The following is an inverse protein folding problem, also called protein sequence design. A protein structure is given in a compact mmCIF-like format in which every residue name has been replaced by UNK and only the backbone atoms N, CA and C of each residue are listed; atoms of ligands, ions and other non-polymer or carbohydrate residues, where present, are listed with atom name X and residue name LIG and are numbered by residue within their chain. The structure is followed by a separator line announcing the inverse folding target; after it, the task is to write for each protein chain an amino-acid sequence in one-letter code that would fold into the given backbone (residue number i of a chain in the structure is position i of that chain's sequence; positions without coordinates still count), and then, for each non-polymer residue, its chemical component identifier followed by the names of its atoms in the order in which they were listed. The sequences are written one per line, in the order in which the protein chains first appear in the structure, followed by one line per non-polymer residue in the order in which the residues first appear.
data_IF_636266034063
#
_entry.id   IF_636266034063
#
_cell.length_a   1.000
_cell.length_b   1.000
_cell.length_c   1.000
_cell.angle_alpha   90.00
_cell.angle_beta   90.00
_cell.angle_gamma   90.00
#
_symmetry.space_group_name_H-M   'P 1'
#
loop_
_entity.id
_entity.type
_entity.pdbx_description
1 polymer ?
#
# COMPACT_ATOMS: atom_id res chain seq x y z
N UNK A 1 3.17 56.63 -6.52
CA UNK A 1 3.38 57.23 -8.53
C UNK A 1 4.09 56.18 -9.17
N UNK A 2 3.47 56.23 -10.39
CA UNK A 2 4.13 55.36 -11.22
C UNK A 2 3.50 53.73 -11.76
N UNK A 3 2.34 53.80 -12.27
CA UNK A 3 1.20 52.68 -12.36
C UNK A 3 2.57 51.89 -14.06
N UNK A 4 2.62 50.46 -13.79
CA UNK A 4 3.40 50.22 -15.43
C UNK A 4 2.49 48.64 -14.97
N UNK A 5 1.84 49.03 -16.41
CA UNK A 5 0.93 47.92 -16.67
C UNK A 5 1.89 47.40 -17.93
N UNK A 6 2.00 46.05 -18.10
CA UNK A 6 2.63 44.75 -18.80
C UNK A 6 1.98 43.95 -19.21
N UNK A 7 1.13 44.76 -20.39
CA UNK A 7 0.43 43.32 -21.36
C UNK A 7 1.39 42.43 -21.98
N UNK A 8 0.98 41.26 -21.61
CA UNK A 8 1.71 39.76 -22.53
C UNK A 8 0.65 38.68 -22.79
N UNK A 9 0.87 38.77 -24.15
CA UNK A 9 0.11 38.32 -24.97
C UNK A 9 -0.29 36.66 -24.73
N UNK A 10 -1.31 36.00 -24.96
CA UNK A 10 -1.75 34.64 -24.63
C UNK A 10 -1.30 34.12 -25.84
N UNK A 11 -0.27 33.04 -26.07
CA UNK A 11 -0.42 32.42 -27.24
C UNK A 11 -0.77 31.01 -27.08
N UNK A 12 -2.09 30.48 -27.61
CA UNK A 12 -2.69 29.92 -27.92
C UNK A 12 -2.21 28.76 -28.58
N UNK A 13 -1.46 27.43 -28.13
CA UNK A 13 -0.97 26.24 -29.21
C UNK A 13 -2.00 25.08 -28.88
N UNK A 14 -2.69 25.24 -30.04
CA UNK A 14 -3.67 24.10 -30.34
C UNK A 14 -3.03 22.95 -31.10
N UNK A 15 -2.90 21.96 -29.80
CA UNK A 15 -2.22 20.76 -30.91
C UNK A 15 -3.10 19.37 -31.25
N UNK A 16 -3.26 19.28 -32.23
CA UNK A 16 -4.15 18.23 -33.12
C UNK A 16 -3.70 17.50 -33.06
N UNK A 17 -3.37 16.37 -32.22
CA UNK A 17 -3.07 14.61 -32.99
C UNK A 17 -4.07 13.61 -33.69
N UNK A 18 -4.04 14.28 -34.83
CA UNK A 18 -4.83 13.15 -35.69
C UNK A 18 -4.17 11.75 -35.37
N UNK A 19 -5.19 10.79 -35.25
CA UNK A 19 -5.02 9.51 -35.40
C UNK A 19 -5.35 8.34 -36.08
N UNK A 20 -3.90 8.27 -37.35
CA UNK A 20 -4.60 7.09 -38.01
C UNK A 20 -3.46 5.72 -38.31
N UNK A 21 -4.15 4.94 -38.50
CA UNK A 21 -3.60 3.68 -38.29
C UNK A 21 -2.49 3.17 -39.33
N UNK A 22 -1.79 2.07 -39.21
CA UNK A 22 -1.03 1.48 -40.17
C UNK A 22 -1.09 -0.16 -39.43
N UNK A 23 -1.68 -0.87 -39.72
CA UNK A 23 -1.45 -2.53 -39.64
C UNK A 23 -0.29 -2.92 -40.68
N UNK A 24 0.75 -3.53 -39.63
CA UNK A 24 1.26 -4.67 -40.12
C UNK A 24 2.43 -5.52 -39.66
N UNK A 25 2.36 -6.66 -38.98
CA UNK A 25 3.38 -7.95 -38.80
C UNK A 25 4.41 -8.32 -38.20
N UNK A 26 4.32 -9.14 -37.55
CA UNK A 26 5.34 -9.81 -37.05
C UNK A 26 6.61 -10.08 -36.49
N UNK A 27 6.93 -10.31 -35.09
CA UNK A 27 7.22 -11.45 -35.00
C UNK A 27 8.48 -11.11 -33.70
N UNK A 28 8.28 -12.51 -33.31
CA UNK A 28 9.19 -13.15 -32.13
C UNK A 28 10.20 -11.54 -31.26
N UNK A 29 9.59 -12.13 -29.89
CA UNK A 29 10.47 -12.89 -28.80
C UNK A 29 10.04 -12.97 -27.41
N UNK A 30 10.13 -14.17 -27.02
CA UNK A 30 10.23 -14.85 -25.66
C UNK A 30 9.51 -14.27 -24.80
N UNK A 31 8.28 -14.90 -24.50
CA UNK A 31 7.19 -14.23 -22.66
C UNK A 31 8.13 -14.46 -21.89
N UNK A 32 8.32 -13.52 -21.13
CA UNK A 32 8.77 -13.13 -19.96
C UNK A 32 6.79 -13.45 -19.10
N UNK A 33 6.51 -14.70 -18.84
CA UNK A 33 5.32 -14.09 -18.26
C UNK A 33 5.20 -13.66 -16.85
N UNK A 34 5.76 -12.14 -16.57
CA UNK A 34 5.20 -11.26 -15.51
C UNK A 34 3.94 -12.14 -14.96
N UNK A 35 3.94 -12.72 -14.31
CA UNK A 35 2.68 -12.86 -13.80
C UNK A 35 2.24 -12.11 -12.53
N UNK A 36 1.36 -11.05 -13.42
CA UNK A 36 0.48 -10.09 -12.85
C UNK A 36 0.05 -10.30 -11.69
N UNK A 37 0.25 -10.70 -10.10
CA UNK A 37 -0.35 -11.08 -9.38
C UNK A 37 -1.44 -9.86 -9.31
N UNK A 38 -2.42 -10.40 -9.41
CA UNK A 38 -4.23 -9.84 -8.67
C UNK A 38 -4.19 -8.80 -7.75
N UNK A 39 -3.41 -7.53 -7.70
CA UNK A 39 -4.17 -6.42 -7.67
C UNK A 39 -5.71 -5.59 -7.74
N UNK A 40 -6.45 -6.33 -8.77
CA UNK A 40 -7.69 -6.28 -9.34
C UNK A 40 -8.10 -6.59 -8.41
N UNK A 41 -7.87 -8.30 -8.10
CA UNK A 41 -8.80 -9.04 -7.36
C UNK A 41 -8.86 -8.57 -5.86
N UNK A 42 -8.02 -8.30 -5.26
CA UNK A 42 -7.40 -7.65 -3.90
C UNK A 42 -8.21 -6.21 -3.55
N UNK A 43 -8.89 -5.30 -4.77
CA UNK A 43 -9.31 -4.23 -4.69
C UNK A 43 -11.13 -3.87 -4.12
N UNK A 44 -11.50 -5.48 -4.66
CA UNK A 44 -13.17 -5.88 -4.45
C UNK A 44 -13.29 -6.72 -2.96
N UNK A 45 -12.28 -7.05 -2.62
CA UNK A 45 -12.05 -7.82 -1.19
C UNK A 45 -12.71 -6.72 0.21
N UNK A 46 -13.66 -7.11 0.75
CA UNK A 46 -13.89 -6.30 1.71
C UNK A 46 -13.20 -6.25 2.75
N UNK A 47 -12.21 -7.10 3.14
CA UNK A 47 -11.38 -6.93 4.20
C UNK A 47 -9.63 -6.05 3.96
N UNK A 48 -10.13 -6.49 2.61
CA UNK A 48 -8.71 -5.46 1.91
C UNK A 48 -9.35 -4.13 2.25
N UNK A 49 -10.30 -3.37 1.78
CA UNK A 49 -10.88 -1.91 1.82
C UNK A 49 -11.14 -1.78 2.58
N UNK A 50 -11.68 -2.83 4.17
CA UNK A 50 -11.65 -1.97 5.33
C UNK A 50 -10.44 -1.51 6.34
N UNK A 51 -9.52 -3.12 6.09
CA UNK A 51 -7.99 -2.80 6.49
C UNK A 51 -7.49 -1.65 5.66
N UNK A 52 -7.07 -1.26 4.39
CA UNK A 52 -6.32 -0.49 4.01
C UNK A 52 -7.33 1.20 4.68
N UNK A 53 -8.57 1.41 4.80
CA UNK A 53 -8.73 2.38 4.58
C UNK A 53 -8.51 2.62 6.41
N UNK A 54 -8.79 1.72 7.36
CA UNK A 54 -7.85 2.08 8.65
C UNK A 54 -6.75 1.79 8.93
N UNK A 55 -5.79 1.67 8.11
CA UNK A 55 -4.58 2.62 8.15
C UNK A 55 -4.04 3.73 7.99
N UNK A 56 -4.83 3.98 6.07
CA UNK A 56 -4.82 5.37 6.02
C UNK A 56 -5.00 6.14 7.15
N UNK A 57 -6.49 6.07 7.93
CA UNK A 57 -6.42 6.98 9.03
C UNK A 57 -5.55 6.81 9.81
N UNK A 58 -4.60 5.79 10.27
CA UNK A 58 -3.62 6.18 11.27
C UNK A 58 -2.02 6.39 11.14
N UNK A 59 -1.35 6.35 11.75
CA UNK A 59 -0.08 6.99 12.15
C UNK A 59 1.13 5.90 11.22
N UNK A 60 0.19 4.62 11.27
CA UNK A 60 0.73 3.12 10.67
C UNK A 60 2.01 3.38 9.80
N UNK A 61 1.90 4.28 8.47
CA UNK A 61 2.69 4.08 7.44
C UNK A 61 4.08 5.51 7.59
N UNK A 62 3.66 5.90 8.93
CA UNK A 62 5.02 6.75 9.53
C UNK A 62 6.16 5.87 9.99
N UNK A 63 6.02 4.67 10.49
CA UNK A 63 6.87 3.29 11.05
C UNK A 63 6.97 2.08 9.72
N UNK A 64 6.20 1.81 8.85
CA UNK A 64 5.33 0.71 7.79
C UNK A 64 5.85 1.00 6.41
N UNK A 65 5.58 0.07 5.47
CA UNK A 65 5.82 0.38 4.18
C UNK A 65 5.51 -0.97 3.59
N UNK A 66 4.90 -1.42 2.45
CA UNK A 66 4.04 -2.15 1.98
C UNK A 66 5.36 -3.19 1.63
N UNK A 67 6.53 -2.19 1.03
CA UNK A 67 7.54 -3.11 0.84
C UNK A 67 9.15 -3.19 1.08
N UNK A 68 9.01 -1.57 2.11
CA UNK A 68 10.24 -1.68 2.55
C UNK A 68 9.84 -1.69 4.01
N UNK A 69 11.67 -2.33 4.28
CA UNK A 69 11.48 -2.29 6.02
C UNK A 69 11.64 -0.07 6.37
N UNK A 70 11.60 0.00 7.47
CA UNK A 70 11.69 1.21 7.70
C UNK A 70 12.23 1.46 9.23
N UNK A 71 11.50 1.88 10.26
CA UNK A 71 11.23 1.54 11.97
C UNK A 71 10.57 0.25 12.46
N UNK A 72 9.56 0.08 11.87
CA UNK A 72 8.84 -1.32 11.47
C UNK A 72 9.18 -2.14 10.33
N UNK A 73 8.81 -3.46 10.38
CA UNK A 73 8.72 -4.45 9.05
C UNK A 73 8.02 -4.06 8.01
N UNK A 74 7.98 -4.86 6.95
CA UNK A 74 7.29 -4.20 5.54
C UNK A 74 6.17 -5.16 6.23
N UNK A 75 5.02 -4.80 5.63
CA UNK A 75 3.80 -5.28 5.79
C UNK A 75 4.00 -6.58 4.73
N UNK A 76 4.55 -6.58 4.21
CA UNK A 76 4.48 -7.91 2.68
C UNK A 76 5.66 -8.94 3.96
N UNK A 77 6.51 -8.64 4.23
CA UNK A 77 7.60 -9.30 5.35
C UNK A 77 6.52 -9.88 6.55
N UNK A 78 5.47 -9.12 7.05
CA UNK A 78 4.90 -9.70 7.65
C UNK A 78 4.03 -11.05 6.89
N UNK A 79 3.21 -10.14 6.17
CA UNK A 79 2.34 -10.95 5.39
C UNK A 79 3.26 -12.61 5.09
N UNK A 80 4.30 -12.69 4.38
CA UNK A 80 4.95 -13.78 3.91
C UNK A 80 4.95 -14.93 5.18
N UNK A 81 5.74 -14.37 6.39
CA UNK A 81 6.24 -14.54 7.94
C UNK A 81 5.25 -15.37 8.32
N UNK A 82 3.75 -14.60 8.25
CA UNK A 82 2.24 -15.34 8.69
C UNK A 82 1.56 -16.27 7.47
N UNK A 83 2.38 -16.42 6.39
CA UNK A 83 1.44 -16.52 5.22
C UNK A 83 0.53 -17.76 5.86
N UNK A 84 0.23 -18.86 6.48
CA UNK A 84 -0.29 -19.97 7.14
C UNK A 84 -1.25 -19.65 8.44
N UNK A 85 -1.75 -17.79 7.89
CA UNK A 85 -2.94 -17.31 8.90
C UNK A 85 -3.70 -18.04 9.83
N UNK A 86 -4.04 -17.89 11.14
CA UNK A 86 -5.08 -18.63 11.71
C UNK A 86 -5.83 -17.40 12.74
N UNK A 87 -6.71 -17.83 12.88
CA UNK A 87 -7.64 -16.57 13.65
C UNK A 87 -6.99 -16.29 15.10
N UNK A 88 -6.38 -17.37 15.45
CA UNK A 88 -5.54 -17.22 16.82
C UNK A 88 -4.31 -16.21 16.20
N UNK A 89 -3.62 -16.52 15.45
CA UNK A 89 -2.82 -15.67 14.99
C UNK A 89 -3.14 -14.27 14.66
N UNK A 90 -4.60 -14.02 14.16
CA UNK A 90 -4.78 -13.04 13.49
C UNK A 90 -5.19 -11.56 15.10
N UNK A 91 -6.01 -12.22 16.26
CA UNK A 91 -6.09 -11.82 17.54
C UNK A 91 -4.23 -11.77 17.99
N UNK A 92 -3.55 -12.68 17.91
CA UNK A 92 -2.27 -11.97 18.59
C UNK A 92 -1.77 -10.79 17.96
N UNK A 93 -1.63 -10.76 16.65
CA UNK A 93 -1.21 -9.66 15.55
C UNK A 93 -1.69 -8.29 16.29
N UNK A 94 -3.43 -8.45 16.09
CA UNK A 94 -4.20 -7.44 16.47
C UNK A 94 -4.18 -7.02 18.14
N UNK A 95 -3.49 -7.68 19.24
CA UNK A 95 -3.20 -7.20 20.60
C UNK A 95 -2.23 -6.37 20.23
N UNK A 96 -1.06 -7.14 19.21
CA UNK A 96 -0.02 -6.70 18.92
C UNK A 96 0.24 -4.98 18.61
N UNK A 97 -0.66 -4.84 17.79
CA UNK A 97 -1.42 -3.39 17.34
C UNK A 97 -1.85 -2.27 18.29
N UNK A 98 -2.41 -2.82 19.07
CA UNK A 98 -2.92 -2.10 20.49
C UNK A 98 -1.86 -1.88 21.84
N UNK A 99 -1.21 -2.43 22.20
CA UNK A 99 -0.52 -2.73 23.01
C UNK A 99 0.96 -2.28 22.77
N UNK A 100 1.31 -2.27 21.39
CA UNK A 100 2.42 -1.89 20.78
C UNK A 100 3.85 -2.78 21.16
N UNK A 101 4.73 -2.17 21.72
CA UNK A 101 6.49 -2.46 22.05
C UNK A 101 7.39 -3.20 21.02
N UNK A 102 8.32 -3.90 21.86
CA UNK A 102 8.99 -4.89 20.98
C UNK A 102 9.25 -6.19 21.59
N UNK A 103 8.89 -7.21 21.10
CA UNK A 103 8.53 -8.58 21.53
C UNK A 103 10.02 -9.35 21.00
N UNK A 104 11.01 -8.68 20.25
CA UNK A 104 12.36 -9.69 19.63
C UNK A 104 11.62 -10.34 18.42
N UNK A 105 10.49 -10.66 17.90
CA UNK A 105 10.19 -11.13 16.62
C UNK A 105 10.77 -10.79 15.51
N UNK A 106 11.29 -9.31 15.49
CA UNK A 106 11.72 -8.45 14.34
C UNK A 106 13.07 -8.02 14.85
N UNK A 107 14.07 -8.01 13.92
CA UNK A 107 15.11 -7.64 13.87
C UNK A 107 15.15 -5.97 13.57
N UNK A 108 14.56 -5.78 14.84
CA UNK A 108 14.11 -3.88 14.34
C UNK A 108 14.95 -3.53 15.80
N UNK A 109 15.29 -2.05 15.44
CA UNK A 109 15.84 -1.51 16.87
C UNK A 109 14.57 -0.40 17.48
N UNK A 110 13.80 -0.11 16.64
CA UNK A 110 12.30 0.74 17.27
C UNK A 110 11.49 -0.01 17.66
N UNK A 111 10.39 0.37 18.95
CA UNK A 111 9.30 0.40 19.77
C UNK A 111 8.26 0.59 18.58
N UNK A 112 7.01 -0.72 18.52
CA UNK A 112 6.14 -0.06 17.83
C UNK A 112 5.01 0.53 18.61
N UNK A 113 4.76 1.76 18.51
CA UNK A 113 4.08 2.64 19.54
C UNK A 113 2.73 2.15 19.61
N UNK A 114 2.08 2.20 20.98
CA UNK A 114 0.70 1.66 21.67
C UNK A 114 -0.60 2.63 20.38
N UNK A 115 -1.49 1.66 20.47
CA UNK A 115 -2.89 2.32 19.97
C UNK A 115 -4.17 1.90 20.72
N UNK A 116 -3.92 1.91 22.05
CA UNK A 116 -4.67 1.73 23.34
C UNK A 116 -6.20 2.21 22.89
N UNK A 117 -6.59 3.11 22.04
CA UNK A 117 -8.13 3.57 21.29
C UNK A 117 -8.56 2.80 20.36
N UNK A 118 -7.53 2.12 19.35
CA UNK A 118 -8.18 1.16 18.93
C UNK A 118 -8.75 0.05 19.40
N UNK A 119 -10.21 -0.76 18.15
CA UNK A 119 -11.10 -1.20 18.59
C UNK A 119 -10.47 -2.44 18.17
N UNK A 120 -10.25 -3.79 19.35
CA UNK A 120 -9.71 -5.14 18.59
C UNK A 120 -10.36 -5.33 17.25
N UNK A 121 -11.70 -5.26 17.03
CA UNK A 121 -11.95 -5.55 15.28
C UNK A 121 -11.36 -4.74 14.10
N UNK A 122 -11.54 -3.63 14.90
CA UNK A 122 -10.58 -2.19 13.59
C UNK A 122 -9.11 -3.26 13.50
N UNK A 123 -8.40 -3.37 14.35
CA UNK A 123 -7.03 -4.25 14.39
C UNK A 123 -6.75 -5.31 14.09
N UNK A 124 -7.95 -6.04 14.07
CA UNK A 124 -7.86 -7.26 13.12
C UNK A 124 -8.32 -7.24 11.30
N UNK A 125 -9.27 -6.10 11.56
CA UNK A 125 -9.38 -5.91 9.87
C UNK A 125 -7.90 -5.11 9.48
N UNK A 126 -7.03 -4.93 9.95
CA UNK A 126 -5.84 -4.13 9.77
C UNK A 126 -4.94 -5.15 9.31
N UNK A 127 -4.97 -6.15 10.37
CA UNK A 127 -4.05 -7.52 10.41
C UNK A 127 -4.26 -7.87 9.07
N UNK A 128 -6.04 -8.32 8.83
CA UNK A 128 -6.31 -9.45 7.78
C UNK A 128 -5.83 -8.84 6.29
N UNK A 129 -5.94 -7.14 6.22
CA UNK A 129 -5.18 -6.22 5.43
C UNK A 129 -3.39 -6.62 4.62
N UNK A 130 -3.26 -6.68 5.89
CA UNK A 130 -1.83 -6.96 5.92
C UNK A 130 -1.58 -8.14 5.42
N UNK A 131 -2.09 -9.28 6.12
CA UNK A 131 -1.62 -10.66 5.51
C UNK A 131 -2.58 -11.03 4.20
N UNK A 132 -3.37 -10.54 3.50
CA UNK A 132 -3.24 -10.33 1.99
C UNK A 132 -2.76 -9.58 1.42
N UNK A 133 -1.51 -9.10 1.74
CA UNK A 133 -0.25 -8.62 0.94
C UNK A 133 0.81 -9.91 0.46
N UNK A 134 0.41 -11.24 1.28
CA UNK A 134 1.23 -12.34 0.64
C UNK A 134 1.56 -12.12 -0.94
N UNK A 135 2.88 -12.69 -1.28
CA UNK A 135 3.30 -13.15 -2.93
C UNK A 135 3.81 -14.39 -2.66
#
# INVERSE_FOLDING_TARGET
MKKIFVLSSIVMVLFACNNEGSKDATKDSAGVSEKKSDASDLSSNPDYQKGLALIGQSDCLTCHRIDEKLQGPAYRDVANRYAASSDTLIDRLAKKIIKGGNDGSWDMPGMMTPHPTLSEEDAKSMVKYILLLKK
#
